data_IF_252152759253
#
_entry.id   IF_252152759253
#
_cell.length_a   1.000
_cell.length_b   1.000
_cell.length_c   1.000
_cell.angle_alpha   90.00
_cell.angle_beta   90.00
_cell.angle_gamma   90.00
#
_symmetry.space_group_name_H-M   'P 1'
#
loop_
_entity.id
_entity.type
_entity.pdbx_description
1 polymer ?
#
# COMPACT_ATOMS: atom_id res chain seq x y z
N UNK A 1 -17.36 20.67 -14.40
CA UNK A 1 -16.11 21.60 -14.76
C UNK A 1 -15.64 21.91 -14.10
N UNK A 2 -15.39 21.63 -12.64
CA UNK A 2 -15.45 22.26 -11.39
C UNK A 2 -14.18 21.88 -10.64
N UNK A 3 -13.26 20.69 -11.21
CA UNK A 3 -11.93 20.21 -10.75
C UNK A 3 -10.98 20.57 -11.50
N UNK A 4 -10.73 21.15 -12.44
CA UNK A 4 -9.66 22.25 -12.84
C UNK A 4 -10.04 23.74 -13.08
N UNK A 5 -10.88 24.32 -12.47
CA UNK A 5 -11.05 25.75 -12.38
C UNK A 5 -10.27 26.25 -11.16
N UNK A 6 -9.31 25.59 -10.79
CA UNK A 6 -8.57 26.47 -9.59
C UNK A 6 -7.04 25.69 -9.92
N UNK A 7 -6.66 25.08 -10.96
CA UNK A 7 -5.34 24.69 -11.09
C UNK A 7 -4.80 25.09 -12.46
N UNK A 8 -3.48 25.44 -11.56
CA UNK A 8 -2.32 26.29 -12.78
C UNK A 8 -2.02 24.81 -14.01
N UNK A 9 -1.82 23.58 -12.98
CA UNK A 9 -1.88 22.75 -14.79
C UNK A 9 -3.22 21.80 -14.32
N UNK A 10 -3.48 21.75 -15.73
CA UNK A 10 -5.28 20.71 -15.85
C UNK A 10 -4.35 19.68 -15.83
N UNK A 11 -5.17 19.06 -15.05
CA UNK A 11 -4.76 17.27 -14.90
C UNK A 11 -6.27 16.72 -15.91
N UNK A 12 -6.16 15.85 -16.90
CA UNK A 12 -6.85 15.31 -17.75
C UNK A 12 -7.78 14.11 -16.63
N UNK A 13 -9.30 14.24 -16.61
CA UNK A 13 -10.05 13.07 -16.08
C UNK A 13 -10.11 12.52 -16.42
N UNK A 14 -10.03 10.60 -16.54
CA UNK A 14 -10.30 10.09 -17.44
C UNK A 14 -11.19 9.13 -16.22
N UNK A 15 -12.49 9.22 -17.36
CA UNK A 15 -13.98 7.79 -16.57
C UNK A 15 -13.31 6.99 -17.08
N UNK A 16 -12.27 5.96 -16.59
CA UNK A 16 -12.72 4.62 -17.03
C UNK A 16 -12.77 3.84 -15.97
N UNK A 17 -13.54 2.68 -16.16
CA UNK A 17 -14.35 1.72 -14.96
C UNK A 17 -13.44 0.77 -15.10
N UNK A 18 -12.34 0.38 -15.96
CA UNK A 18 -11.64 -0.33 -15.91
C UNK A 18 -10.49 -0.05 -15.16
N UNK A 19 -9.56 0.98 -15.32
CA UNK A 19 -8.65 1.25 -14.95
C UNK A 19 -9.07 1.55 -13.28
N UNK A 20 -10.31 1.97 -13.06
CA UNK A 20 -10.77 2.31 -11.09
C UNK A 20 -10.66 0.79 -10.69
N UNK A 21 -11.08 -0.26 -11.24
CA UNK A 21 -11.08 -0.96 -10.67
C UNK A 21 -9.63 -1.78 -10.69
N UNK A 22 -8.96 -1.26 -11.35
CA UNK A 22 -7.34 -1.99 -11.13
C UNK A 22 -6.72 -1.34 -9.63
N UNK A 23 -6.93 -0.10 -9.61
CA UNK A 23 -6.71 0.64 -8.24
C UNK A 23 -7.07 -0.11 -7.30
N UNK A 24 -8.37 -0.08 -7.35
CA UNK A 24 -9.87 -0.61 -6.49
C UNK A 24 -9.13 -1.83 -5.70
N UNK A 25 -9.05 -2.74 -6.67
CA UNK A 25 -8.31 -3.93 -6.39
C UNK A 25 -6.87 -4.00 -5.62
N UNK A 26 -6.01 -2.91 -5.88
CA UNK A 26 -4.51 -3.04 -5.16
C UNK A 26 -5.14 -2.56 -4.00
N UNK A 27 -6.05 -1.57 -3.73
CA UNK A 27 -6.27 -1.38 -2.14
C UNK A 27 -7.09 -2.07 -1.95
N UNK A 28 -7.91 -3.00 -2.11
CA UNK A 28 -8.64 -4.45 -1.21
C UNK A 28 -8.11 -4.83 -0.41
N UNK A 29 -6.21 -5.40 -0.41
CA UNK A 29 -5.93 -5.75 1.23
C UNK A 29 -6.01 -5.18 1.89
N UNK A 30 -5.21 -3.42 1.95
CA UNK A 30 -5.22 -2.36 2.77
C UNK A 30 -6.46 -1.72 3.83
N UNK A 31 -7.52 -2.03 2.53
CA UNK A 31 -8.99 -1.41 3.41
C UNK A 31 -9.53 -2.98 4.03
N UNK A 32 -9.48 -4.38 3.92
CA UNK A 32 -9.80 -5.04 5.04
C UNK A 32 -8.83 -5.17 5.90
N UNK A 33 -7.81 -4.99 5.91
CA UNK A 33 -7.42 -4.56 7.32
C UNK A 33 -7.43 -3.11 8.33
N UNK A 34 -8.15 -2.18 7.53
CA UNK A 34 -8.16 -1.10 8.40
C UNK A 34 -9.53 -0.28 8.67
N UNK A 35 -10.48 -1.22 7.53
CA UNK A 35 -11.84 -1.13 7.69
C UNK A 35 -12.49 -1.36 9.31
N UNK A 36 -12.25 -3.10 10.19
CA UNK A 36 -12.58 -2.70 11.47
C UNK A 36 -11.92 -1.53 12.26
N UNK A 37 -10.75 -1.17 11.96
CA UNK A 37 -10.20 -0.41 12.90
C UNK A 37 -10.85 1.32 13.02
N UNK A 38 -11.41 2.04 11.89
CA UNK A 38 -12.51 2.50 11.47
C UNK A 38 -11.37 3.60 10.85
N UNK A 39 -10.52 3.50 10.29
CA UNK A 39 -9.54 4.11 9.69
C UNK A 39 -8.59 4.77 10.32
N UNK A 40 -7.48 5.32 9.80
CA UNK A 40 -6.41 5.99 10.69
C UNK A 40 -6.63 7.46 11.17
N UNK A 41 -6.17 7.19 12.76
CA UNK A 41 -6.62 8.92 13.51
C UNK A 41 -5.46 9.77 13.29
N UNK A 42 -3.94 9.81 12.39
CA UNK A 42 -2.92 10.31 12.71
C UNK A 42 -2.60 10.27 11.11
N UNK A 43 -1.77 10.62 10.73
CA UNK A 43 -0.75 10.70 9.39
C UNK A 43 0.38 9.85 9.78
N UNK A 44 1.25 9.99 10.58
CA UNK A 44 2.40 9.61 11.33
C UNK A 44 1.97 7.85 11.47
N UNK A 45 0.86 7.69 12.02
CA UNK A 45 0.59 6.35 12.26
C UNK A 45 0.08 5.54 10.81
N UNK A 46 -0.63 6.34 10.33
CA UNK A 46 -0.71 5.47 8.69
C UNK A 46 0.11 5.18 8.00
N UNK A 47 1.09 6.00 7.77
CA UNK A 47 2.75 6.16 7.64
C UNK A 47 3.08 5.16 7.81
N UNK A 48 3.30 4.57 9.10
CA UNK A 48 4.19 3.57 10.08
C UNK A 48 3.32 2.32 9.18
N UNK A 49 1.90 2.10 9.83
CA UNK A 49 1.05 0.84 9.65
C UNK A 49 1.01 0.61 7.91
N UNK A 50 0.93 1.39 7.38
CA UNK A 50 1.01 1.12 5.47
C UNK A 50 2.51 0.56 5.36
N UNK A 51 3.44 1.62 5.84
CA UNK A 51 4.91 0.58 5.84
C UNK A 51 4.72 -0.94 6.02
N UNK A 52 4.59 -1.15 7.27
CA UNK A 52 4.61 -2.73 8.08
C UNK A 52 4.05 -3.24 7.03
N UNK A 53 2.80 -3.33 6.88
CA UNK A 53 1.94 -4.12 5.81
C UNK A 53 2.48 -3.94 4.14
N UNK A 54 3.26 -3.21 3.92
CA UNK A 54 4.05 -2.91 2.48
C UNK A 54 5.39 -3.87 2.78
N UNK A 55 5.76 -3.93 3.76
CA UNK A 55 7.08 -5.06 3.78
C UNK A 55 6.58 -6.50 4.39
N UNK A 56 5.24 -6.59 5.11
CA UNK A 56 4.88 -8.12 4.65
C UNK A 56 4.58 -8.84 3.57
N UNK A 57 4.08 -7.97 3.09
CA UNK A 57 3.81 -7.85 1.41
C UNK A 57 5.04 -8.47 0.26
N UNK A 58 6.24 -7.66 0.72
CA UNK A 58 7.62 -7.93 0.18
C UNK A 58 7.82 -9.32 0.48
N UNK A 59 8.12 -9.78 1.79
CA UNK A 59 8.58 -10.65 2.70
C UNK A 59 7.62 -11.88 1.74
N UNK A 60 6.22 -11.67 1.94
CA UNK A 60 5.35 -12.82 1.31
C UNK A 60 5.22 -13.20 -0.54
N UNK A 61 5.82 -12.19 -1.16
CA UNK A 61 6.35 -12.55 -2.32
C UNK A 61 7.74 -12.76 -2.91
N UNK A 62 8.51 -12.91 -2.21
CA UNK A 62 9.98 -13.12 -2.28
C UNK A 62 10.25 -11.91 -2.78
N UNK A 63 9.93 -10.37 -2.61
CA UNK A 63 10.29 -9.61 -3.22
C UNK A 63 11.92 -8.48 -2.38
N UNK A 64 12.09 -9.20 -1.55
CA UNK A 64 12.78 -9.12 -0.13
C UNK A 64 14.22 -9.54 -1.00
N UNK A 65 15.48 -8.67 -0.82
CA UNK A 65 16.84 -9.45 -1.00
C UNK A 65 17.43 -10.55 -0.65
N UNK A 66 17.26 -11.74 -1.46
CA UNK A 66 17.67 -12.99 -1.26
C UNK A 66 18.65 -12.99 -1.22
N UNK A 67 19.51 -13.15 0.22
CA UNK A 67 20.92 -14.28 -0.11
C UNK A 67 20.80 -15.58 -0.51
N UNK A 68 19.93 -16.61 -0.64
CA UNK A 68 20.41 -17.43 -1.38
C UNK A 68 20.14 -18.56 -0.51
N UNK A 69 19.68 -17.92 1.19
CA UNK A 69 19.72 -18.83 2.21
C UNK A 69 17.85 -19.34 2.96
N UNK A 70 17.51 -20.13 2.36
CA UNK A 70 15.83 -20.71 2.43
C UNK A 70 15.67 -20.34 3.93
N UNK A 71 15.09 -18.73 3.80
CA UNK A 71 14.45 -18.34 4.98
C UNK A 71 13.01 -17.86 4.95
N UNK A 72 12.31 -18.12 6.14
CA UNK A 72 11.04 -18.19 6.80
C UNK A 72 10.92 -16.54 6.38
N UNK A 73 9.39 -16.44 6.26
CA UNK A 73 8.53 -15.23 6.21
C UNK A 73 8.83 -14.80 7.65
N UNK A 74 8.79 -15.43 8.63
CA UNK A 74 9.07 -14.70 10.22
C UNK A 74 10.60 -14.21 10.55
N UNK A 75 11.81 -15.11 9.83
CA UNK A 75 13.46 -14.78 10.00
C UNK A 75 13.59 -13.65 9.35
N UNK A 76 13.21 -13.34 7.92
CA UNK A 76 13.06 -12.26 6.74
C UNK A 76 12.59 -10.63 7.73
N UNK A 77 11.45 -11.33 8.54
CA UNK A 77 10.94 -10.38 9.41
C UNK A 77 11.98 -9.97 10.56
N UNK A 78 12.22 -10.83 11.06
CA UNK A 78 13.32 -10.60 12.77
C UNK A 78 14.57 -9.79 11.70
N UNK A 79 14.88 -10.26 10.96
CA UNK A 79 16.10 -9.84 10.37
C UNK A 79 16.29 -8.41 10.33
N UNK A 80 15.32 -7.49 9.67
CA UNK A 80 15.38 -6.01 9.06
C UNK A 80 14.95 -5.54 10.63
N UNK A 81 15.14 -5.96 11.96
CA UNK A 81 15.08 -5.07 12.98
C UNK A 81 16.01 -5.55 14.24
N UNK A 82 17.56 -6.44 13.10
CA UNK A 82 18.98 -6.85 13.91
C UNK A 82 19.80 -5.91 12.86
#
# INVERSE_FOLDING_TARGET
EALNAERLTPIKVRQNKYLNNVVEQDHRAIKRIIEPMMGFKDFRCARIILSGIEIAHMIRKGQMYDDGVASTAAEQFYSLVM
#
